data_IF_444016398966
#
_entry.id   IF_444016398966
#
_cell.length_a   1.000
_cell.length_b   1.000
_cell.length_c   1.000
_cell.angle_alpha   90.00
_cell.angle_beta   90.00
_cell.angle_gamma   90.00
#
_symmetry.space_group_name_H-M   'P 1'
#
loop_
_entity.id
_entity.type
_entity.pdbx_description
1 polymer ?
#
# COMPACT_ATOMS: atom_id res chain seq x y z
N UNK A 1 -12.04 15.79 -4.59
CA UNK A 1 -10.79 15.40 -5.60
C UNK A 1 -9.49 14.97 -4.62
N UNK A 2 -9.34 13.64 -5.35
CA UNK A 2 -8.39 12.90 -5.48
C UNK A 2 -6.74 13.38 -5.74
N UNK A 3 -6.37 13.99 -5.05
CA UNK A 3 -4.78 14.96 -5.50
C UNK A 3 -3.73 14.43 -5.03
N UNK A 4 -3.04 13.52 -4.03
CA UNK A 4 -2.00 12.95 -3.36
C UNK A 4 -2.27 11.44 -3.56
N UNK A 5 -1.02 10.66 -3.68
CA UNK A 5 -0.83 9.53 -4.00
C UNK A 5 0.83 8.94 -3.64
N UNK A 6 0.75 7.75 -2.90
CA UNK A 6 2.00 7.03 -2.42
C UNK A 6 2.45 6.07 -3.87
N UNK A 7 3.68 5.56 -4.01
CA UNK A 7 3.77 4.88 -5.14
C UNK A 7 5.25 3.88 -4.48
N UNK A 8 4.70 3.15 -3.47
CA UNK A 8 6.30 2.22 -2.83
C UNK A 8 6.52 1.19 -3.01
N UNK A 9 7.47 0.91 -4.10
CA UNK A 9 7.68 -0.27 -4.22
C UNK A 9 8.29 -1.49 -3.39
N UNK A 10 8.28 -2.39 -3.13
CA UNK A 10 9.18 -3.32 -2.19
C UNK A 10 9.62 -4.28 -3.45
N UNK A 11 11.20 -5.18 -2.79
CA UNK A 11 11.63 -6.23 -3.32
C UNK A 11 11.60 -7.15 -1.95
N UNK A 12 11.24 -8.14 -2.90
CA UNK A 12 10.86 -9.49 -1.77
C UNK A 12 12.67 -9.98 -1.47
N UNK A 13 13.41 -10.08 -0.54
CA UNK A 13 14.60 -10.84 -0.08
C UNK A 13 13.92 -12.73 -0.79
N UNK A 14 14.93 -12.83 -1.07
CA UNK A 14 14.95 -14.37 -1.58
C UNK A 14 14.27 -15.35 -0.65
N UNK A 15 13.23 -15.89 -1.18
CA UNK A 15 12.30 -17.08 -0.47
C UNK A 15 11.42 -16.34 0.19
N UNK A 16 11.62 -14.88 0.27
CA UNK A 16 10.15 -14.16 1.35
C UNK A 16 8.96 -13.73 0.12
N UNK A 17 8.79 -14.04 -0.98
CA UNK A 17 7.99 -13.27 -1.77
C UNK A 17 6.50 -13.70 -1.76
N UNK A 18 6.34 -14.92 -1.26
CA UNK A 18 4.92 -15.17 -0.46
C UNK A 18 4.53 -14.61 0.39
N UNK A 19 5.71 -13.90 1.58
CA UNK A 19 5.44 -13.44 2.89
C UNK A 19 5.12 -11.93 1.96
N UNK A 20 5.85 -11.42 1.48
CA UNK A 20 5.11 -10.60 1.03
C UNK A 20 3.68 -10.11 0.39
N UNK A 21 3.62 -11.17 -0.43
CA UNK A 21 2.07 -11.15 -1.03
C UNK A 21 1.17 -11.71 0.13
N UNK A 22 1.62 -12.21 1.04
CA UNK A 22 0.41 -12.56 2.63
C UNK A 22 0.52 -11.17 3.24
N UNK A 23 1.83 -10.27 3.58
CA UNK A 23 1.65 -9.60 4.11
C UNK A 23 0.57 -8.00 3.12
N UNK A 24 0.38 -7.56 2.12
CA UNK A 24 -0.16 -6.65 1.44
C UNK A 24 -1.68 -7.52 1.19
N UNK A 25 -2.22 -8.50 1.27
CA UNK A 25 -3.23 -9.35 1.16
C UNK A 25 -3.97 -8.74 3.12
N UNK A 26 -2.78 -8.88 3.93
CA UNK A 26 -3.30 -8.84 5.67
C UNK A 26 -3.51 -7.43 5.17
N UNK A 27 -2.60 -6.46 4.76
CA UNK A 27 -2.81 -5.31 4.96
C UNK A 27 -3.90 -4.23 4.53
N UNK A 28 -4.63 -5.10 3.82
CA UNK A 28 -5.65 -4.48 3.22
C UNK A 28 -6.87 -4.09 4.14
N UNK A 29 -6.98 -5.21 5.12
CA UNK A 29 -7.77 -5.02 6.18
C UNK A 29 -7.49 -4.11 7.28
N UNK A 30 -6.34 -4.05 7.42
CA UNK A 30 -6.26 -2.48 8.12
C UNK A 30 -6.87 -1.19 7.45
N UNK A 31 -6.02 -1.04 6.82
CA UNK A 31 -6.50 0.36 5.43
C UNK A 31 -7.92 0.45 5.28
N UNK A 32 -8.53 -0.67 4.84
CA UNK A 32 -10.29 -0.14 4.94
C UNK A 32 -10.79 0.45 5.96
N UNK A 33 -9.81 0.70 7.25
CA UNK A 33 -10.49 1.08 8.26
C UNK A 33 -9.82 2.67 8.66
N UNK A 34 -9.11 3.08 7.25
CA UNK A 34 -8.50 4.47 7.29
C UNK A 34 -9.69 5.32 6.18
N UNK A 35 -10.10 6.14 7.05
CA UNK A 35 -11.36 7.16 6.26
C UNK A 35 -10.55 7.96 5.14
N UNK A 36 -9.54 8.23 5.36
CA UNK A 36 -8.94 9.10 4.51
C UNK A 36 -8.09 8.44 3.11
N UNK A 37 -7.54 7.59 3.34
CA UNK A 37 -7.13 6.17 2.02
C UNK A 37 -8.28 5.99 1.28
N UNK A 38 -8.83 7.00 0.34
CA UNK A 38 -9.42 6.85 -0.96
C UNK A 38 -9.18 5.17 -1.75
N UNK A 39 -8.11 5.18 -2.24
CA UNK A 39 -8.08 3.88 -2.87
C UNK A 39 -6.46 3.31 -2.48
N UNK A 40 -6.40 2.27 -2.13
CA UNK A 40 -5.18 1.26 -1.98
C UNK A 40 -4.81 -0.08 -2.81
N UNK A 41 -4.41 -0.28 -3.29
CA UNK A 41 -4.08 -1.92 -3.71
C UNK A 41 -2.60 -2.01 -3.76
N UNK A 42 -2.34 -3.21 -3.45
CA UNK A 42 -1.55 -4.41 -3.30
C UNK A 42 -1.32 -4.78 -4.68
N UNK A 43 0.31 -5.05 -4.98
CA UNK A 43 0.19 -5.53 -5.99
C UNK A 43 1.49 -6.07 -6.58
N UNK A 44 1.54 -7.63 -7.05
CA UNK A 44 2.53 -7.95 -7.83
C UNK A 44 2.94 -7.49 -9.03
N UNK A 45 4.32 -6.90 -9.57
CA UNK A 45 4.69 -6.64 -10.41
C UNK A 45 5.64 -8.07 -11.09
N UNK A 46 6.05 -8.46 -10.47
CA UNK A 46 7.18 -9.79 -10.89
C UNK A 46 7.26 -10.54 -9.89
N UNK A 47 8.39 -11.67 -9.87
CA UNK A 47 8.39 -12.79 -9.15
C UNK A 47 8.86 -12.34 -7.59
N UNK A 48 9.98 -11.19 -7.67
CA UNK A 48 10.54 -10.47 -6.78
C UNK A 48 9.72 -9.04 -5.62
N UNK A 49 9.16 -8.24 -7.47
CA UNK A 49 8.95 -6.99 -7.20
C UNK A 49 7.38 -6.90 -6.93
N UNK A 50 7.06 -5.91 -6.01
CA UNK A 50 5.84 -5.54 -5.66
C UNK A 50 5.54 -4.22 -5.42
N UNK A 51 4.26 -3.68 -5.29
CA UNK A 51 3.55 -2.20 -4.60
C UNK A 51 2.37 -1.72 -4.14
N UNK A 52 3.00 -1.17 -3.34
CA UNK A 52 1.67 -0.84 -2.64
C UNK A 52 1.34 0.97 -3.75
N UNK A 53 0.67 0.79 -3.99
CA UNK A 53 -0.19 2.08 -4.24
C UNK A 53 -1.62 2.64 -3.73
N UNK A 54 -1.61 3.96 -3.50
CA UNK A 54 -2.51 4.32 -2.22
C UNK A 54 -3.05 5.82 -3.09
N UNK A 55 -4.10 6.35 -3.16
CA UNK A 55 -4.64 8.00 -2.68
C UNK A 55 -5.37 8.36 -2.07
N UNK A 56 -5.17 9.51 -1.84
CA UNK A 56 -5.85 10.66 -1.13
C UNK A 56 -6.35 11.88 -1.35
N UNK A 57 -7.28 12.28 -0.73
CA UNK A 57 -7.91 13.85 -0.58
C UNK A 57 -6.69 14.78 -0.75
N UNK A 58 -5.85 14.89 -0.03
CA UNK A 58 -4.97 15.67 0.66
C UNK A 58 -3.74 15.19 1.28
N UNK A 59 -3.01 16.35 1.96
CA UNK A 59 -1.45 15.77 2.24
C UNK A 59 -2.34 15.19 3.76
N UNK A 60 -3.02 15.94 4.57
CA UNK A 60 -3.33 15.71 5.63
C UNK A 60 -4.17 13.67 6.48
N UNK A 61 -4.44 13.54 5.03
CA UNK A 61 -4.89 12.35 4.65
C UNK A 61 -3.29 11.15 4.72
N UNK A 62 -3.00 11.56 3.60
CA UNK A 62 -1.78 10.89 3.24
C UNK A 62 -1.10 10.58 4.35
N UNK A 63 -0.51 11.75 5.48
CA UNK A 63 0.31 11.90 6.52
C UNK A 63 -0.18 11.09 7.63
N UNK A 64 -1.40 10.88 7.63
CA UNK A 64 -2.27 9.99 8.78
C UNK A 64 -2.09 8.84 8.63
N UNK A 65 -2.27 7.98 6.96
CA UNK A 65 -1.55 6.90 6.16
C UNK A 65 -0.58 6.47 6.87
N UNK A 66 0.69 7.45 6.78
CA UNK A 66 2.09 6.75 7.10
C UNK A 66 2.47 7.09 8.67
N UNK A 67 1.74 7.39 9.36
CA UNK A 67 1.65 7.89 10.73
C UNK A 67 0.65 6.69 11.61
N UNK A 68 -0.20 5.71 10.67
CA UNK A 68 -0.47 4.70 11.35
C UNK A 68 0.26 3.24 11.30
#
# INVERSE_FOLDING_TARGET
MTTKALFVRLEAKPGKENEVAKFLRDGQGLVQQEPATTAWFGTRLGPTTFVIFDAFPDDAGRDAHLSG
#
